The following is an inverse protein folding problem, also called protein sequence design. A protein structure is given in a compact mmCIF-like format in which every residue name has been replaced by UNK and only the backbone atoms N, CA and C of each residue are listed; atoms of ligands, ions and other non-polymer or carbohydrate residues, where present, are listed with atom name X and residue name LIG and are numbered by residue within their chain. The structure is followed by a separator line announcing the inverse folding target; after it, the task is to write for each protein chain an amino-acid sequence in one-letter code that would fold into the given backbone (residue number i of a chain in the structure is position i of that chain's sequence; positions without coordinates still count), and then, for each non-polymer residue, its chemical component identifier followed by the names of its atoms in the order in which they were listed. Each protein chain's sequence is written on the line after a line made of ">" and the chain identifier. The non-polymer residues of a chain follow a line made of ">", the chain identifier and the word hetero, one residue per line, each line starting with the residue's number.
data_IF_261338508849
#
_entry.id   IF_261338508849
#
_cell.length_a   1.000
_cell.length_b   1.000
_cell.length_c   1.000
_cell.angle_alpha   90.00
_cell.angle_beta   90.00
_cell.angle_gamma   90.00
#
_symmetry.space_group_name_H-M   'P 1'
#
loop_
_entity.id
_entity.type
_entity.pdbx_description
1 polymer ?
#
# COMPACT_ATOMS: atom_id res chain seq x y z
N UNK A 1 12.24 -11.81 5.79
CA UNK A 1 13.23 -10.99 5.75
C UNK A 1 13.38 -10.12 4.82
N UNK A 2 13.25 -9.01 4.12
CA UNK A 2 13.24 -8.67 2.88
C UNK A 2 14.26 -7.12 3.08
N UNK A 3 14.91 -6.85 1.66
CA UNK A 3 15.63 -5.35 1.50
C UNK A 3 14.76 -4.26 1.86
N UNK A 4 15.56 -3.13 2.53
CA UNK A 4 14.76 -2.09 2.73
C UNK A 4 14.43 -1.27 1.44
N UNK A 5 13.51 -0.24 1.05
CA UNK A 5 13.07 0.08 0.17
C UNK A 5 13.03 1.51 0.37
N UNK A 6 13.57 2.86 0.19
CA UNK A 6 12.96 4.30 0.35
C UNK A 6 13.11 4.63 -1.14
N UNK A 7 11.75 5.56 -1.93
CA UNK A 7 11.65 6.38 -3.00
C UNK A 7 11.99 5.42 -3.95
N UNK A 8 11.26 4.20 -4.29
CA UNK A 8 11.61 3.85 -5.23
C UNK A 8 13.16 2.24 -5.42
N UNK A 9 13.97 2.93 -4.40
CA UNK A 9 15.45 2.55 -4.92
C UNK A 9 15.88 1.87 -3.12
N UNK A 10 16.77 0.63 -3.26
CA UNK A 10 17.80 0.22 -1.96
C UNK A 10 18.02 0.87 -0.79
N UNK A 11 17.38 1.55 0.60
CA UNK A 11 18.13 1.74 1.05
C UNK A 11 19.03 1.23 1.78
N UNK A 12 20.36 2.13 1.39
CA UNK A 12 21.77 1.62 1.96
C UNK A 12 21.71 1.96 3.78
N UNK A 13 22.62 0.73 4.04
CA UNK A 13 22.99 0.66 5.81
C UNK A 13 24.38 1.56 5.60
N UNK A 14 24.91 1.42 6.78
CA UNK A 14 26.26 2.21 7.28
C UNK A 14 27.52 1.65 6.37
N UNK A 15 27.30 0.33 5.99
CA UNK A 15 28.01 0.04 5.14
C UNK A 15 28.08 0.24 4.04
N UNK A 16 27.49 0.78 3.66
CA UNK A 16 27.09 0.95 2.06
C UNK A 16 26.11 -0.04 1.13
N UNK A 17 26.00 -1.29 1.99
CA UNK A 17 25.24 -2.41 1.33
C UNK A 17 23.72 -2.48 1.67
N UNK A 18 22.61 -3.00 0.84
CA UNK A 18 21.54 -2.89 0.96
C UNK A 18 21.09 -3.11 2.39
N UNK A 19 20.20 -2.76 2.92
CA UNK A 19 19.71 -2.86 4.70
C UNK A 19 18.89 -3.86 4.65
N UNK A 20 18.89 -4.94 5.05
CA UNK A 20 18.15 -5.81 5.39
C UNK A 20 16.74 -5.49 6.63
N UNK A 21 15.60 -5.95 6.40
CA UNK A 21 14.64 -5.66 7.23
C UNK A 21 13.90 -6.85 7.69
N UNK A 22 13.06 -6.78 8.85
CA UNK A 22 12.18 -7.69 9.10
C UNK A 22 11.35 -7.57 10.28
N UNK A 23 10.42 -8.62 10.47
CA UNK A 23 9.30 -7.99 11.68
C UNK A 23 8.46 -7.34 11.15
N UNK A 24 8.30 -6.11 11.99
CA UNK A 24 6.90 -5.47 12.12
C UNK A 24 7.41 -4.74 10.65
N UNK A 25 9.08 -3.62 10.55
CA UNK A 25 9.59 -3.19 9.46
C UNK A 25 8.93 -3.73 7.49
N UNK A 26 9.18 -5.12 7.85
CA UNK A 26 9.51 -5.70 6.29
C UNK A 26 7.50 -5.79 6.27
N UNK A 27 6.85 -6.00 7.19
CA UNK A 27 5.51 -5.90 6.96
C UNK A 27 4.43 -5.13 6.87
N UNK A 28 5.27 -3.67 7.26
CA UNK A 28 4.93 -2.48 6.60
C UNK A 28 5.05 -2.18 5.51
N UNK A 29 6.43 -2.52 5.04
CA UNK A 29 7.06 -2.77 3.44
C UNK A 29 6.36 -3.51 3.13
N UNK A 30 5.79 -4.43 3.22
CA UNK A 30 5.51 -4.94 2.06
C UNK A 30 3.79 -5.07 1.71
N UNK A 31 3.09 -4.43 2.93
CA UNK A 31 1.52 -3.73 2.81
C UNK A 31 1.90 -2.49 1.74
N UNK A 32 2.93 -1.69 2.01
CA UNK A 32 2.82 -0.61 1.25
C UNK A 32 3.41 -1.10 -0.06
N UNK A 33 4.02 -1.80 -0.15
CA UNK A 33 4.13 -2.18 -1.82
C UNK A 33 2.74 -2.40 -2.27
N UNK A 34 2.08 -3.08 -1.56
CA UNK A 34 0.58 -3.86 -1.98
C UNK A 34 -0.59 -2.89 -2.49
N UNK A 35 -0.59 -1.87 -1.75
CA UNK A 35 -1.15 -0.92 -1.59
C UNK A 35 -0.68 0.40 -2.88
N UNK A 36 0.17 0.42 -2.84
CA UNK A 36 0.58 1.51 -3.94
C UNK A 36 0.70 1.09 -5.31
N UNK A 37 1.36 -0.17 -5.51
CA UNK A 37 1.45 -0.64 -7.38
C UNK A 37 0.20 -1.00 -7.83
N UNK A 38 -0.22 -0.43 -8.96
CA UNK A 38 -1.24 -0.95 -9.54
C UNK A 38 -1.12 -2.45 -9.92
N UNK A 39 -2.40 -2.93 -9.77
CA UNK A 39 -2.66 -4.67 -9.78
C UNK A 39 -2.35 -5.00 -11.10
N UNK A 40 -2.34 -5.77 -11.35
CA UNK A 40 -1.84 -6.75 -12.84
C UNK A 40 -0.34 -5.87 -13.91
N UNK A 41 0.22 -4.93 -13.18
CA UNK A 41 1.28 -4.66 -13.77
C UNK A 41 2.45 -5.45 -13.70
N UNK A 42 2.46 -6.37 -13.18
CA UNK A 42 3.65 -7.38 -13.04
C UNK A 42 2.86 -9.08 -13.23
N UNK A 43 3.57 -8.95 -14.56
CA UNK A 43 3.41 -10.37 -15.40
C UNK A 43 3.32 -11.94 -14.80
N UNK A 44 4.01 -11.64 -14.03
CA UNK A 44 4.48 -13.60 -13.33
C UNK A 44 3.40 -12.92 -12.25
N UNK A 45 3.25 -12.17 -11.18
CA UNK A 45 2.24 -11.89 -10.28
C UNK A 45 0.91 -10.94 -10.14
N UNK A 46 0.22 -11.47 -11.38
CA UNK A 46 -1.15 -10.22 -11.62
C UNK A 46 -1.73 -10.11 -10.10
N UNK A 47 -2.51 -10.97 -9.81
CA UNK A 47 -2.60 -10.70 -7.89
C UNK A 47 -1.62 -9.53 -7.01
N UNK A 48 -0.70 -8.92 -7.70
CA UNK A 48 0.57 -8.17 -6.71
C UNK A 48 -0.11 -6.73 -7.13
N UNK A 49 -0.48 -5.70 -6.10
CA UNK A 49 -0.67 -4.46 -6.65
C UNK A 49 -2.43 -4.23 -5.74
N UNK A 50 -3.03 -3.01 -5.94
CA UNK A 50 -4.23 -2.69 -5.75
C UNK A 50 -4.72 -2.13 -6.78
N UNK A 51 -6.37 -1.85 -6.92
CA UNK A 51 -7.15 -1.33 -7.62
C UNK A 51 -7.11 0.40 -7.19
N UNK A 52 -6.68 0.93 -6.06
CA UNK A 52 -7.15 2.09 -5.58
C UNK A 52 -6.57 3.11 -6.33
N UNK A 53 -5.59 2.79 -7.45
CA UNK A 53 -5.03 3.97 -8.93
C UNK A 53 -6.75 4.05 -9.50
N UNK A 54 -7.22 3.43 -9.29
CA UNK A 54 -8.68 3.39 -9.97
C UNK A 54 -9.67 3.86 -9.56
N UNK A 55 -10.25 4.50 -8.24
CA UNK A 55 -10.63 5.55 -7.37
C UNK A 55 -10.94 7.13 -8.36
N UNK A 56 -11.66 7.07 -8.44
CA UNK A 56 -11.76 8.56 -8.88
C UNK A 56 -13.12 9.77 -8.16
N UNK A 57 -12.58 11.01 -7.92
CA UNK A 57 -13.44 11.61 -6.85
C UNK A 57 -14.60 11.59 -6.59
N UNK A 58 -15.23 11.77 -7.89
CA UNK A 58 -16.48 11.56 -8.40
C UNK A 58 -17.22 9.97 -7.90
N UNK A 59 -16.46 9.17 -7.40
CA UNK A 59 -16.67 7.82 -6.98
C UNK A 59 -17.98 7.91 -6.01
N UNK A 60 -19.07 6.93 -6.34
CA UNK A 60 -20.02 7.06 -5.84
C UNK A 60 -19.38 6.14 -4.00
N UNK A 61 -19.51 6.34 -3.06
CA UNK A 61 -19.07 5.64 -1.75
C UNK A 61 -17.48 5.55 -1.65
N UNK A 62 -16.92 6.44 -2.39
CA UNK A 62 -15.33 6.22 -3.04
C UNK A 62 -14.52 5.75 -1.71
N UNK A 63 -14.78 5.79 -0.43
CA UNK A 63 -14.02 5.43 0.78
C UNK A 63 -14.53 3.86 1.28
N UNK A 64 -15.71 3.63 0.79
CA UNK A 64 -16.48 1.93 1.15
C UNK A 64 -15.57 1.29 0.02
N UNK A 65 -15.39 1.61 -1.07
CA UNK A 65 -14.78 1.10 -2.61
C UNK A 65 -13.25 0.80 -1.97
N UNK A 66 -12.65 2.44 -1.54
CA UNK A 66 -11.26 2.07 -1.26
C UNK A 66 -10.91 1.13 -0.22
N UNK A 67 -11.83 0.72 0.90
CA UNK A 67 -11.87 -0.10 2.19
C UNK A 67 -11.60 -1.15 0.98
N UNK A 68 -12.71 -1.66 0.44
CA UNK A 68 -12.76 -3.16 -0.21
C UNK A 68 -11.23 -3.46 -1.15
N UNK A 69 -10.57 -2.38 -1.92
CA UNK A 69 -9.89 -2.42 -2.85
C UNK A 69 -8.53 -2.51 -1.81
N UNK A 70 -8.34 -2.17 -0.91
CA UNK A 70 -7.31 -2.48 0.11
C UNK A 70 -7.22 -3.58 1.00
N UNK A 71 -8.13 -4.57 1.56
CA UNK A 71 -8.93 -5.47 1.55
C UNK A 71 -8.60 -6.35 1.14
N UNK A 72 -8.83 -6.07 -0.50
CA UNK A 72 -8.15 -7.29 -1.63
C UNK A 72 -6.82 -7.19 -1.55
N UNK A 73 -5.91 -6.21 -1.86
CA UNK A 73 -4.81 -6.12 -2.16
C UNK A 73 -3.63 -6.84 -0.97
N UNK A 74 -4.29 -6.73 0.34
CA UNK A 74 -3.96 -7.30 1.54
C UNK A 74 -4.07 -8.93 2.02
N UNK A 75 -5.04 -9.30 1.22
CA UNK A 75 -5.52 -10.90 1.30
C UNK A 75 -4.66 -11.86 1.50
N UNK A 76 -3.46 -11.58 0.83
CA UNK A 76 -2.24 -12.66 1.09
C UNK A 76 -1.54 -12.34 2.15
N UNK A 77 -1.64 -11.20 3.29
CA UNK A 77 -1.34 -10.79 4.28
C UNK A 77 -1.82 -11.01 5.42
N UNK A 78 -2.49 -11.92 6.33
CA UNK A 78 -3.26 -12.66 7.00
C UNK A 78 -2.59 -11.58 8.71
N UNK A 79 -1.54 -10.98 8.85
CA UNK A 79 -0.82 -10.34 9.41
C UNK A 79 -1.76 -8.80 9.96
N UNK A 80 -2.18 -8.48 8.74
CA UNK A 80 -2.26 -7.12 8.46
C UNK A 80 -3.64 -7.11 7.78
N UNK A 81 -4.48 -6.32 8.96
CA UNK A 81 -5.79 -5.99 8.68
C UNK A 81 -5.70 -4.05 8.37
N UNK A 82 -6.85 -4.11 7.62
CA UNK A 82 -7.39 -2.83 7.08
C UNK A 82 -8.46 -2.14 8.25
N UNK A 83 -8.30 -1.24 9.24
CA UNK A 83 -9.07 -0.88 9.99
C UNK A 83 -10.19 0.58 9.70
N UNK A 84 -9.23 1.55 8.91
CA UNK A 84 -9.96 2.62 8.35
C UNK A 84 -9.23 2.80 6.83
N UNK A 85 -10.34 3.64 6.08
CA UNK A 85 -9.96 4.27 5.05
C UNK A 85 -10.53 5.72 5.09
N UNK A 86 -9.89 6.37 4.62
CA UNK A 86 -10.39 8.20 4.40
C UNK A 86 -9.92 8.26 2.99
N UNK A 87 -11.04 9.69 1.88
CA UNK A 87 -10.45 9.84 0.82
C UNK A 87 -10.48 11.36 0.94
N UNK A 88 -9.60 11.80 0.42
CA UNK A 88 -9.20 13.56 0.75
C UNK A 88 -8.82 14.01 -0.96
N UNK A 89 -8.74 15.19 -0.67
CA UNK A 89 -8.84 16.12 -2.43
C UNK A 89 -9.44 15.90 -3.56
N UNK A 90 -9.37 16.01 -4.72
CA UNK A 90 -9.77 16.34 -5.99
C UNK A 90 -9.05 15.55 -6.73
N UNK A 91 -7.77 16.03 -7.53
CA UNK A 91 -6.90 15.90 -8.73
C UNK A 91 -5.62 16.51 -7.91
N UNK A 92 -4.45 15.94 -7.13
CA UNK A 92 -4.49 14.25 -7.16
C UNK A 92 -5.68 13.89 -5.66
N UNK A 93 -6.10 12.83 -6.08
CA UNK A 93 -6.89 12.59 -4.75
C UNK A 93 -6.24 11.80 -4.04
N UNK A 94 -6.33 11.81 -2.68
CA UNK A 94 -5.55 11.14 -1.80
C UNK A 94 -5.97 10.02 -0.92
N UNK A 95 -5.67 8.61 -0.90
CA UNK A 95 -6.09 7.88 0.34
C UNK A 95 -5.50 7.50 1.14
N UNK A 96 -6.14 7.55 2.65
CA UNK A 96 -5.11 7.34 3.59
C UNK A 96 -6.08 6.40 4.14
N UNK A 97 -5.09 4.94 4.44
CA UNK A 97 -5.31 3.51 5.01
C UNK A 97 -4.85 3.37 6.42
N UNK A 98 -5.57 3.16 7.31
CA UNK A 98 -5.16 2.93 8.61
C UNK A 98 -4.69 1.03 8.45
N UNK A 99 -3.71 0.86 8.60
CA UNK A 99 -3.41 -0.61 9.03
C UNK A 99 -3.19 -0.74 10.76
N UNK A 100 -3.28 -2.36 11.24
CA UNK A 100 -3.37 -2.78 12.24
C UNK A 100 -2.52 -4.04 12.14
N UNK A 101 -2.00 -4.38 13.08
CA UNK A 101 -1.37 -5.81 13.44
C UNK A 101 -1.38 -6.11 14.88
N UNK A 102 -0.76 -6.95 15.07
CA UNK A 102 -0.98 -7.79 16.43
C UNK A 102 -0.57 -6.91 17.79
N UNK A 103 0.64 -6.33 17.63
CA UNK A 103 1.32 -5.28 18.53
C UNK A 103 1.74 -4.14 17.56
N UNK A 104 0.77 -3.69 16.51
CA UNK A 104 0.95 -2.20 16.12
C UNK A 104 0.16 -1.62 15.06
N UNK A 105 0.28 -0.94 14.53
CA UNK A 105 -0.60 -0.16 13.52
C UNK A 105 0.49 0.85 12.71
N UNK A 106 0.22 1.20 11.09
CA UNK A 106 0.81 2.21 10.66
C UNK A 106 -0.68 3.09 9.74
N UNK A 107 -0.04 3.97 9.40
CA UNK A 107 -1.23 4.85 8.25
C UNK A 107 -0.22 4.51 6.71
N UNK A 108 -0.71 4.43 6.12
CA UNK A 108 -0.33 4.40 4.45
C UNK A 108 -0.84 5.24 3.93
N UNK A 109 -0.04 6.13 2.92
CA UNK A 109 -0.86 6.82 1.67
C UNK A 109 -1.23 6.25 0.61
N UNK A 110 -1.83 6.34 -0.31
CA UNK A 110 -1.74 6.22 -1.51
C UNK A 110 -2.22 7.60 -2.31
N UNK A 111 -1.25 7.64 -3.62
CA UNK A 111 -1.95 9.00 -4.77
C UNK A 111 -2.70 8.38 -5.47
N UNK A 112 -3.94 9.11 -5.96
CA UNK A 112 -4.98 8.31 -7.24
C UNK A 112 -4.43 10.07 -8.41
N UNK A 113 -3.67 9.67 -9.19
CA UNK A 113 -3.56 10.33 -10.16
C UNK A 113 -4.97 10.92 -11.40
N UNK A 114 -5.59 10.23 -11.19
CA UNK A 114 -6.64 9.93 -12.49
C UNK A 114 -6.27 9.25 -13.41
N UNK A 115 -5.11 9.57 -14.04
CA UNK A 115 -4.75 9.60 -15.44
C UNK A 115 -3.35 8.14 -15.13
N UNK A 116 -3.93 6.65 -15.98
CA UNK A 116 -2.63 5.92 -16.35
C UNK A 116 -3.48 5.39 -17.74
#
# INVERSE_FOLDING_TARGET
>A
MDTALANGDFLLGPTGFPRRVSGQEELLQRATIRLRVPQGVFAYQPELGSRIHTLRPDTVDKEANALAMAQEALREMPQVQVKGVSCSGTVPMVVQIQLVWEDGGAEVEVICDGDI
#
